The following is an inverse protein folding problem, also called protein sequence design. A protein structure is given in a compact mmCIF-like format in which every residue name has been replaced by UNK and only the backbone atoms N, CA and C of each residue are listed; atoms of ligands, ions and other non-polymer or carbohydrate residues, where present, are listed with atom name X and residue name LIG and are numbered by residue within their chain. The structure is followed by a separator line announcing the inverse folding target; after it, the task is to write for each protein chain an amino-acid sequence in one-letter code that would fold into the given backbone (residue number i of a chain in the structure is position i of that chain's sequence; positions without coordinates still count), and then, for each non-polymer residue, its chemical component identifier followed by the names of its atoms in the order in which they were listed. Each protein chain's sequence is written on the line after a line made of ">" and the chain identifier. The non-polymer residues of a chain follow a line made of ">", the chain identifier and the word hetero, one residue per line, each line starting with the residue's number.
data_IF_187941687830
#
_entry.id   IF_187941687830
#
_cell.length_a   1.000
_cell.length_b   1.000
_cell.length_c   1.000
_cell.angle_alpha   90.00
_cell.angle_beta   90.00
_cell.angle_gamma   90.00
#
_symmetry.space_group_name_H-M   'P 1'
#
loop_
_entity.id
_entity.type
_entity.pdbx_description
1 polymer ?
#
# COMPACT_ATOMS: atom_id res chain seq x y z
N UNK A 1 1.61 6.08 -14.51
CA UNK A 1 0.76 5.24 -13.69
C UNK A 1 2.00 4.75 -13.08
N UNK A 2 2.30 4.70 -11.75
CA UNK A 2 3.27 4.10 -11.32
C UNK A 2 2.93 2.73 -10.31
N UNK A 3 3.39 1.35 -10.43
CA UNK A 3 3.07 0.14 -9.62
C UNK A 3 4.47 -0.17 -8.98
N UNK A 4 4.19 -0.82 -7.43
CA UNK A 4 5.27 -0.90 -6.86
C UNK A 4 4.76 -2.20 -5.96
N UNK A 5 5.39 -3.31 -6.14
CA UNK A 5 5.49 -4.45 -5.01
C UNK A 5 6.08 -4.10 -3.89
N UNK A 6 5.77 -4.75 -2.51
CA UNK A 6 7.21 -4.77 -1.64
C UNK A 6 6.27 -5.35 -0.53
N UNK A 7 7.07 -5.96 0.69
CA UNK A 7 6.77 -6.41 1.67
C UNK A 7 7.09 -5.56 2.98
N UNK A 8 6.08 -4.86 4.02
CA UNK A 8 6.24 -4.17 4.70
C UNK A 8 6.09 -5.20 6.14
N UNK A 9 7.10 -5.35 7.08
CA UNK A 9 7.33 -6.37 8.01
C UNK A 9 7.22 -4.82 9.48
N UNK A 10 5.78 -5.04 10.04
CA UNK A 10 5.11 -4.81 10.65
C UNK A 10 5.68 -5.33 12.43
N UNK A 11 5.73 -4.45 13.19
CA UNK A 11 6.28 -5.34 14.61
C UNK A 11 5.49 -5.09 15.51
N UNK A 12 4.33 -5.90 16.08
CA UNK A 12 3.20 -6.24 17.03
C UNK A 12 3.28 -7.23 17.73
N UNK A 13 2.96 -6.65 19.05
CA UNK A 13 3.19 -7.21 20.12
C UNK A 13 3.97 -8.71 20.55
N UNK A 14 5.58 -8.29 19.85
CA UNK A 14 6.47 -8.72 20.09
C UNK A 14 7.37 -9.85 19.10
N UNK A 15 6.58 -9.83 17.52
CA UNK A 15 5.97 -10.60 17.13
C UNK A 15 6.79 -9.58 15.71
N UNK A 16 7.03 -10.50 14.42
CA UNK A 16 6.96 -9.56 13.04
C UNK A 16 6.43 -9.84 12.30
N UNK A 17 5.40 -9.20 11.89
CA UNK A 17 4.29 -9.71 10.71
C UNK A 17 4.27 -9.25 9.35
N UNK A 18 4.89 -9.90 8.41
CA UNK A 18 5.00 -9.83 7.24
C UNK A 18 4.00 -9.12 6.34
N UNK A 19 3.54 -8.36 5.82
CA UNK A 19 2.17 -8.24 4.62
C UNK A 19 3.16 -7.46 3.45
N UNK A 20 2.22 -8.39 2.14
CA UNK A 20 2.81 -8.10 0.77
C UNK A 20 1.61 -7.37 0.48
N UNK A 21 2.56 -5.72 -0.53
CA UNK A 21 1.66 -4.66 -0.75
C UNK A 21 1.76 -4.58 -2.11
N UNK A 22 0.89 -4.14 -2.88
CA UNK A 22 0.82 -4.09 -4.24
C UNK A 22 -0.17 -2.78 -4.49
N UNK A 23 1.10 -1.55 -4.90
CA UNK A 23 0.55 0.01 -4.67
C UNK A 23 0.26 0.23 -6.43
N UNK A 24 -0.70 1.03 -6.26
CA UNK A 24 -1.14 1.58 -7.61
C UNK A 24 -1.20 3.39 -7.47
N UNK A 25 0.01 4.01 -8.27
CA UNK A 25 0.06 5.12 -8.24
C UNK A 25 -0.09 6.04 -9.15
N UNK A 26 -0.62 7.01 -9.38
CA UNK A 26 -1.34 7.72 -10.15
C UNK A 26 -1.20 9.62 -9.84
N UNK A 27 -0.97 10.12 -10.55
CA UNK A 27 -1.29 11.96 -10.51
C UNK A 27 -2.73 12.30 -11.56
N UNK A 28 -3.23 12.89 -10.55
CA UNK A 28 -4.70 13.74 -10.85
C UNK A 28 -4.56 15.09 -11.60
N UNK A 29 -5.45 15.12 -12.71
CA UNK A 29 -5.11 16.38 -13.06
C UNK A 29 -4.99 17.63 -12.41
N UNK A 30 -5.91 17.58 -11.20
CA UNK A 30 -5.47 18.58 -10.05
C UNK A 30 -4.35 18.79 -9.41
N UNK A 31 -3.20 17.90 -9.75
CA UNK A 31 -1.99 17.49 -9.28
C UNK A 31 -2.21 17.31 -7.72
N UNK A 32 -3.27 16.19 -7.15
CA UNK A 32 -3.18 15.45 -5.84
C UNK A 32 -2.93 13.97 -6.26
N UNK A 33 -1.45 13.20 -5.96
CA UNK A 33 -1.10 12.10 -6.17
C UNK A 33 -1.90 11.66 -5.45
N UNK A 34 -2.53 10.02 -6.04
CA UNK A 34 -3.48 9.46 -5.00
C UNK A 34 -2.49 7.92 -5.04
N UNK A 35 -2.55 7.46 -4.15
CA UNK A 35 -2.34 5.79 -4.16
C UNK A 35 -2.80 4.74 -3.79
N UNK A 36 -3.34 3.80 -4.37
CA UNK A 36 -3.96 3.00 -4.16
C UNK A 36 -3.23 1.49 -3.57
N UNK A 37 -3.17 0.80 -2.41
CA UNK A 37 -2.41 -0.13 -2.03
C UNK A 37 -3.50 -1.35 -1.15
N UNK A 38 -3.24 -2.39 -1.92
CA UNK A 38 -4.16 -3.44 -1.94
C UNK A 38 -2.78 -4.12 -0.97
N UNK A 39 -3.15 -4.95 -0.33
CA UNK A 39 -2.12 -5.60 1.31
C UNK A 39 -2.90 -7.28 1.76
N UNK A 40 -1.70 -8.37 1.24
CA UNK A 40 -2.18 -9.68 1.76
C UNK A 40 -1.70 -10.03 2.34
N UNK A 41 -1.46 -11.05 3.43
CA UNK A 41 -0.90 -12.50 4.38
C UNK A 41 -1.13 -13.66 3.94
N UNK A 42 0.10 -14.55 3.51
CA UNK A 42 -0.30 -15.79 2.89
C UNK A 42 -1.30 -15.85 1.77
N UNK A 43 -0.97 -15.02 1.48
CA UNK A 43 -2.12 -15.13 -0.16
C UNK A 43 -3.51 -14.25 -0.01
N UNK A 44 -4.05 -14.34 1.15
CA UNK A 44 -4.97 -13.93 1.92
C UNK A 44 -4.95 -12.51 1.36
N UNK A 45 -5.85 -12.14 0.87
CA UNK A 45 -6.46 -9.97 0.58
C UNK A 45 -6.66 -9.72 1.94
N UNK A 46 -6.16 -9.09 2.83
CA UNK A 46 -6.59 -8.67 3.76
C UNK A 46 -7.24 -6.86 3.92
N UNK A 47 -7.26 -6.58 2.61
CA UNK A 47 -7.74 -5.19 3.12
C UNK A 47 -7.18 -4.00 1.50
N UNK A 48 -7.69 -2.62 1.33
CA UNK A 48 -7.18 -1.94 0.43
C UNK A 48 -6.40 -1.04 1.41
N UNK A 49 -5.92 -0.11 0.86
CA UNK A 49 -5.40 1.38 2.25
C UNK A 49 -5.48 2.81 0.24
N UNK A 50 -5.89 3.70 0.64
CA UNK A 50 -6.30 4.53 -0.20
C UNK A 50 -5.77 5.83 0.62
N UNK A 51 -4.45 6.49 0.26
CA UNK A 51 -3.57 7.43 1.10
C UNK A 51 -3.76 8.80 -0.78
N UNK A 52 -4.12 9.75 -0.43
CA UNK A 52 -3.83 11.26 -1.17
C UNK A 52 -2.65 12.24 -1.04
N UNK A 53 -1.66 13.03 -1.66
CA UNK A 53 -1.23 13.40 -1.02
C UNK A 53 -0.94 14.67 -2.09
N UNK A 54 -1.23 16.44 -1.21
CA UNK A 54 -1.26 17.47 -2.08
C UNK A 54 -0.75 18.33 -1.21
N UNK A 55 0.52 19.36 -2.27
CA UNK A 55 1.37 20.01 -1.46
C UNK A 55 0.73 21.03 -0.69
#
# INVERSE_FOLDING_TARGET
>A
KLRWSYTLTLKVGGKNINLKFDDQMWMSETGVMVNHAKFSKFRVHLGDVVVSFQK
#
